data_IF_401348395827
#
_entry.id   IF_401348395827
#
_cell.length_a   1.000
_cell.length_b   1.000
_cell.length_c   1.000
_cell.angle_alpha   90.00
_cell.angle_beta   90.00
_cell.angle_gamma   90.00
#
_symmetry.space_group_name_H-M   'P 1'
#
loop_
_entity.id
_entity.type
_entity.pdbx_description
1 polymer ?
#
# COMPACT_ATOMS: atom_id res chain seq x y z
N UNK A 1 22.39 -4.84 -8.22
CA UNK A 1 22.49 -3.15 -7.28
C UNK A 1 23.07 -3.33 -5.79
N UNK A 2 23.65 -2.39 -5.76
CA UNK A 2 24.12 -2.34 -3.95
C UNK A 2 23.54 -1.46 -3.19
N UNK A 3 24.21 -1.75 -2.12
CA UNK A 3 23.47 -0.77 -1.19
C UNK A 3 23.62 0.54 -1.43
N UNK A 4 24.61 1.25 -1.57
CA UNK A 4 25.00 2.93 -1.73
C UNK A 4 24.08 3.21 -2.84
N UNK A 5 24.04 2.09 -4.18
CA UNK A 5 23.09 2.54 -5.21
C UNK A 5 21.72 2.60 -4.84
N UNK A 6 20.96 2.08 -4.11
CA UNK A 6 19.97 1.55 -3.77
C UNK A 6 19.73 3.29 -2.97
N UNK A 7 20.41 3.26 -1.75
CA UNK A 7 20.50 4.43 -1.24
C UNK A 7 20.19 5.64 -1.88
N UNK A 8 21.20 6.01 -2.97
CA UNK A 8 21.56 7.12 -3.65
C UNK A 8 19.95 7.24 -4.21
N UNK A 9 19.29 6.23 -5.36
CA UNK A 9 18.15 6.58 -5.59
C UNK A 9 16.85 6.87 -4.77
N UNK A 10 16.79 6.17 -3.53
CA UNK A 10 15.60 6.87 -2.65
C UNK A 10 16.06 7.51 -2.00
N UNK A 11 17.17 8.48 -2.05
CA UNK A 11 17.60 9.76 -1.78
C UNK A 11 16.94 10.52 -3.07
N UNK A 12 17.15 10.50 -4.28
CA UNK A 12 16.75 11.42 -4.63
C UNK A 12 15.28 11.42 -5.17
N UNK A 13 14.76 10.43 -5.48
CA UNK A 13 13.19 10.48 -5.10
C UNK A 13 12.40 11.08 -3.81
N UNK A 14 13.38 10.65 -2.77
CA UNK A 14 12.45 11.70 -1.41
C UNK A 14 13.04 12.83 -1.60
N UNK A 15 13.60 13.48 -2.27
CA UNK A 15 14.77 14.73 -2.15
C UNK A 15 15.52 14.99 -1.02
N UNK A 16 15.52 13.61 0.02
CA UNK A 16 16.38 14.11 1.19
C UNK A 16 18.00 14.36 1.03
N UNK A 17 18.50 15.28 1.94
CA UNK A 17 19.81 15.56 1.63
C UNK A 17 20.99 14.22 2.44
N UNK A 18 21.99 14.13 2.39
CA UNK A 18 22.71 13.66 3.37
C UNK A 18 22.63 13.68 4.81
N UNK A 19 22.66 15.38 4.99
CA UNK A 19 22.93 15.90 6.49
C UNK A 19 21.30 15.64 7.05
N UNK A 20 20.36 15.87 6.23
CA UNK A 20 18.92 15.40 6.54
C UNK A 20 18.92 14.10 6.98
N UNK A 21 19.52 12.95 5.99
CA UNK A 21 19.17 11.64 6.19
C UNK A 21 19.95 11.16 7.72
N UNK A 22 21.23 11.86 7.87
CA UNK A 22 22.16 11.73 9.32
C UNK A 22 21.34 12.21 10.24
N UNK A 23 20.58 13.74 9.89
CA UNK A 23 20.05 13.96 11.51
C UNK A 23 18.60 12.94 11.57
N UNK A 24 18.32 12.21 10.74
CA UNK A 24 17.10 11.37 10.78
C UNK A 24 17.04 10.10 11.65
N UNK A 25 18.43 9.53 10.96
CA UNK A 25 19.10 8.29 11.82
C UNK A 25 19.87 8.31 13.38
N UNK A 26 19.68 10.36 13.23
CA UNK A 26 20.65 10.58 14.96
C UNK A 26 22.15 9.87 14.61
N UNK A 27 22.81 9.91 13.24
CA UNK A 27 24.01 9.42 12.98
C UNK A 27 24.86 10.92 12.77
N UNK A 28 26.20 10.92 12.33
CA UNK A 28 27.26 11.58 12.26
C UNK A 28 27.37 11.56 10.79
N UNK A 29 27.06 13.22 9.77
CA UNK A 29 27.49 12.46 8.44
C UNK A 29 28.40 12.16 7.96
N UNK A 30 29.22 11.62 8.76
CA UNK A 30 30.53 10.66 8.00
C UNK A 30 30.38 8.96 7.90
N UNK A 31 29.16 8.68 8.97
CA UNK A 31 28.32 7.48 8.95
C UNK A 31 27.78 7.27 7.28
N UNK A 32 26.85 8.27 6.80
CA UNK A 32 25.79 8.55 6.03
C UNK A 32 26.78 8.32 4.41
N UNK A 33 28.12 9.22 4.49
CA UNK A 33 29.03 8.98 3.52
C UNK A 33 29.56 7.68 3.36
N UNK A 34 29.56 7.67 4.30
CA UNK A 34 29.98 5.66 4.56
C UNK A 34 29.10 4.63 4.13
N UNK A 35 28.30 5.07 4.36
CA UNK A 35 26.94 3.95 3.24
C UNK A 35 27.10 4.44 1.86
N UNK A 36 26.76 5.61 1.70
CA UNK A 36 26.80 5.77 0.26
C UNK A 36 28.12 5.39 -0.93
N UNK A 37 29.37 5.56 0.38
CA UNK A 37 30.66 5.43 -0.96
C UNK A 37 31.09 3.93 -0.82
N UNK A 38 29.99 2.71 -0.09
CA UNK A 38 30.23 1.33 -0.75
C UNK A 38 31.21 0.84 0.39
N UNK A 39 31.86 1.83 1.63
CA UNK A 39 32.52 0.92 2.62
C UNK A 39 31.50 -0.10 3.13
N UNK A 40 30.42 0.47 3.87
CA UNK A 40 29.39 -0.38 4.09
C UNK A 40 28.23 -1.15 3.26
N UNK A 41 28.82 -2.74 3.16
CA UNK A 41 28.05 -3.52 2.57
C UNK A 41 26.63 -3.39 2.91
N UNK A 42 26.60 -3.45 3.97
CA UNK A 42 24.72 -3.81 4.76
C UNK A 42 24.85 -2.45 5.57
N UNK A 43 23.21 -1.89 5.95
CA UNK A 43 22.82 -1.01 6.63
C UNK A 43 22.04 -2.43 7.27
N UNK A 44 21.80 -2.00 8.87
CA UNK A 44 20.93 -2.93 9.62
C UNK A 44 20.37 -2.16 10.53
N UNK A 45 19.58 -2.90 11.59
CA UNK A 45 19.59 -2.37 13.08
C UNK A 45 18.27 -1.07 12.90
N UNK A 46 18.67 -0.35 13.97
CA UNK A 46 17.79 1.12 14.12
C UNK A 46 18.33 2.20 13.04
N UNK A 47 19.71 1.76 12.64
CA UNK A 47 19.46 3.05 11.04
C UNK A 47 18.94 2.55 9.92
N UNK A 48 19.09 1.59 9.50
CA UNK A 48 17.99 1.09 8.61
C UNK A 48 17.02 1.39 8.64
N UNK A 49 15.82 1.21 9.47
CA UNK A 49 14.55 1.12 10.15
C UNK A 49 14.24 2.69 9.67
N UNK A 50 15.19 3.93 10.49
CA UNK A 50 15.54 5.20 10.58
C UNK A 50 15.93 5.90 8.87
N UNK A 51 16.74 4.99 8.52
CA UNK A 51 17.03 5.53 6.75
C UNK A 51 15.85 5.00 5.74
N UNK A 52 14.93 3.54 6.27
CA UNK A 52 13.99 3.18 5.36
C UNK A 52 12.69 4.33 5.25
N UNK A 53 12.35 4.85 7.31
CA UNK A 53 11.34 6.10 7.67
C UNK A 53 11.76 7.09 6.77
N UNK A 54 13.08 7.74 6.88
CA UNK A 54 13.45 8.77 6.56
C UNK A 54 13.23 9.08 5.12
N UNK A 55 13.30 7.93 4.21
CA UNK A 55 13.35 8.16 2.81
C UNK A 55 11.98 7.40 2.11
N UNK A 56 11.45 7.15 3.09
CA UNK A 56 9.59 6.68 3.09
C UNK A 56 10.10 5.24 1.74
N UNK A 57 10.72 4.40 2.15
CA UNK A 57 10.95 2.77 1.41
C UNK A 57 11.42 2.31 2.25
N UNK A 58 10.96 0.88 2.03
CA UNK A 58 10.78 -0.28 2.48
C UNK A 58 12.58 -0.72 2.89
N UNK A 59 12.13 -0.91 4.47
CA UNK A 59 13.30 -1.66 4.96
C UNK A 59 14.00 -2.79 4.12
N UNK A 60 13.14 -3.78 3.98
CA UNK A 60 13.78 -5.27 3.10
C UNK A 60 14.09 -4.69 2.03
N UNK A 61 14.17 -3.96 1.15
CA UNK A 61 14.16 -3.66 0.00
C UNK A 61 15.40 -2.66 0.06
N UNK A 62 15.43 -1.37 1.26
CA UNK A 62 16.88 -1.14 1.28
C UNK A 62 18.02 -2.16 1.72
N UNK A 63 17.79 -2.38 2.87
CA UNK A 63 18.40 -3.80 3.19
C UNK A 63 19.16 -5.03 2.30
N UNK A 64 18.30 -5.64 1.59
CA UNK A 64 18.70 -6.81 0.60
C UNK A 64 18.55 -6.49 -0.71
N UNK A 65 17.76 -5.47 -1.45
CA UNK A 65 17.66 -5.05 -2.52
C UNK A 65 16.45 -6.07 -3.40
N UNK A 66 15.93 -6.86 -2.73
CA UNK A 66 14.27 -7.69 -2.75
C UNK A 66 13.08 -7.08 -2.29
N UNK A 67 12.26 -7.49 -3.28
CA UNK A 67 11.14 -6.46 -3.26
C UNK A 67 10.42 -5.18 -3.85
N UNK A 68 9.22 -4.57 -2.93
CA UNK A 68 9.19 -3.10 -4.23
C UNK A 68 10.08 -2.26 -2.69
N UNK A 69 10.38 -1.40 -3.70
CA UNK A 69 11.12 -0.36 -3.14
C UNK A 69 10.35 0.33 -2.24
N UNK A 70 9.35 0.76 -2.65
CA UNK A 70 7.77 1.78 -1.94
C UNK A 70 8.03 1.37 -0.52
N UNK A 71 7.48 2.26 0.66
CA UNK A 71 6.99 1.43 1.89
C UNK A 71 5.45 1.72 1.32
N UNK A 72 5.16 0.08 1.51
CA UNK A 72 3.54 0.26 1.27
C UNK A 72 2.84 0.31 2.58
N UNK A 73 2.46 2.06 1.98
CA UNK A 73 1.65 2.75 3.42
C UNK A 73 0.19 2.24 3.17
N UNK A 74 0.12 1.29 2.21
CA UNK A 74 -1.47 0.32 2.53
C UNK A 74 -1.56 -0.49 3.79
N UNK A 75 -0.11 -0.70 4.14
CA UNK A 75 -0.50 -1.42 5.45
C UNK A 75 -0.23 -0.24 6.88
N UNK A 76 -1.01 1.02 6.31
CA UNK A 76 -0.66 2.57 7.41
C UNK A 76 -1.89 3.37 7.34
N UNK A 77 -2.43 3.06 6.13
CA UNK A 77 -3.36 4.00 5.82
C UNK A 77 -4.59 3.99 5.50
N UNK A 78 -4.80 2.87 7.08
CA UNK A 78 -6.16 3.40 7.72
C UNK A 78 -5.84 4.43 8.63
N UNK A 79 -6.08 5.69 8.87
CA UNK A 79 -6.76 6.14 9.75
C UNK A 79 -7.90 5.53 9.54
N UNK A 80 -8.29 5.04 10.82
CA UNK A 80 -9.23 5.17 11.60
C UNK A 80 -9.85 6.21 11.53
N UNK A 81 -10.80 7.07 10.96
CA UNK A 81 -11.73 8.51 11.25
C UNK A 81 -12.59 7.76 12.21
N UNK A 82 -12.52 7.33 13.25
CA UNK A 82 -13.02 6.90 14.20
C UNK A 82 -13.83 8.31 14.80
N UNK A 83 -14.77 8.68 14.02
CA UNK A 83 -15.84 9.60 14.52
C UNK A 83 -16.96 9.89 13.38
N UNK A 84 -17.93 9.10 13.86
CA UNK A 84 -19.51 9.01 13.24
C UNK A 84 -19.11 8.01 11.77
N UNK A 85 -19.75 6.48 11.61
CA UNK A 85 -20.76 5.70 11.71
C UNK A 85 -20.29 4.55 11.28
N UNK A 86 -20.34 3.58 12.46
CA UNK A 86 -19.62 2.21 12.72
C UNK A 86 -20.51 1.36 12.44
N UNK A 87 -21.61 1.83 12.43
CA UNK A 87 -22.95 1.58 12.60
C UNK A 87 -23.70 0.83 11.07
N UNK A 88 -22.69 1.46 9.99
CA UNK A 88 -23.64 1.62 8.58
C UNK A 88 -23.00 -0.06 7.63
N UNK A 89 -21.00 0.04 7.97
CA UNK A 89 -20.70 -0.73 6.93
C UNK A 89 -21.40 -2.11 7.09
N UNK A 90 -21.07 -2.21 8.17
CA UNK A 90 -21.30 -4.08 8.92
C UNK A 90 -22.43 -4.28 8.22
N UNK A 91 -23.83 -3.73 8.33
CA UNK A 91 -25.14 -3.77 8.04
C UNK A 91 -25.19 -4.23 6.80
N UNK A 92 -24.83 -2.64 5.79
CA UNK A 92 -24.63 -3.24 4.23
C UNK A 92 -24.19 -4.39 4.11
N UNK A 93 -23.16 -4.54 4.61
CA UNK A 93 -22.23 -5.95 4.32
C UNK A 93 -23.57 -6.86 3.97
N UNK A 94 -23.82 -6.99 5.61
CA UNK A 94 -25.06 -8.14 6.00
C UNK A 94 -26.18 -8.07 4.80
N UNK A 95 -26.91 -7.10 4.58
CA UNK A 95 -28.02 -6.69 3.73
C UNK A 95 -27.49 -7.50 2.14
N UNK A 96 -26.08 -6.71 1.85
CA UNK A 96 -25.93 -7.56 0.55
C UNK A 96 -25.56 -8.95 0.61
N UNK A 97 -25.17 -9.31 1.57
CA UNK A 97 -25.06 -11.06 1.56
C UNK A 97 -26.47 -11.81 1.94
N UNK A 98 -27.25 -10.83 2.30
CA UNK A 98 -28.72 -11.59 2.26
C UNK A 98 -29.61 -11.03 0.93
N UNK A 99 -29.73 -10.39 0.32
CA UNK A 99 -30.05 -9.78 -0.74
C UNK A 99 -29.17 -10.73 -1.54
N UNK A 100 -28.30 -11.47 -1.83
CA UNK A 100 -27.44 -12.43 -2.66
C UNK A 100 -27.56 -13.65 -2.32
N UNK A 101 -27.86 -14.21 -0.98
CA UNK A 101 -28.49 -15.28 -0.55
C UNK A 101 -29.87 -15.62 -0.94
N UNK A 102 -30.62 -14.58 -0.96
CA UNK A 102 -32.13 -14.89 -1.53
C UNK A 102 -32.54 -14.52 -2.70
N UNK A 103 -31.21 -14.18 -3.53
CA UNK A 103 -31.35 -14.24 -5.27
C UNK A 103 -31.69 -16.26 -5.37
N UNK A 104 -32.41 -16.04 -6.37
CA UNK A 104 -31.72 -17.25 -7.52
C UNK A 104 -30.48 -17.57 -7.93
N UNK A 105 -30.26 -18.87 -8.27
CA UNK A 105 -29.30 -19.09 -8.49
C UNK A 105 -28.11 -18.31 -10.07
N UNK A 106 -29.43 -18.06 -11.04
CA UNK A 106 -28.85 -17.39 -12.13
C UNK A 106 -28.56 -16.13 -11.95
N UNK A 107 -29.39 -15.31 -10.74
CA UNK A 107 -28.94 -14.10 -10.53
C UNK A 107 -27.41 -14.28 -9.83
N UNK A 108 -27.54 -15.14 -8.58
CA UNK A 108 -25.91 -15.69 -8.01
C UNK A 108 -24.85 -15.45 -8.87
N UNK A 109 -24.60 -16.00 -10.08
CA UNK A 109 -23.65 -16.57 -10.88
C UNK A 109 -23.48 -15.24 -11.84
N UNK A 110 -24.91 -14.97 -12.06
CA UNK A 110 -24.18 -13.07 -13.10
C UNK A 110 -23.57 -12.36 -11.98
N UNK A 111 -24.13 -12.22 -10.99
CA UNK A 111 -23.44 -11.39 -9.79
C UNK A 111 -22.19 -11.57 -9.37
N UNK A 112 -21.88 -12.82 -9.36
CA UNK A 112 -20.31 -13.38 -9.29
C UNK A 112 -19.36 -13.09 -10.77
N UNK A 113 -20.12 -13.47 -11.74
CA UNK A 113 -19.64 -13.21 -13.04
C UNK A 113 -19.72 -11.89 -13.50
N UNK A 114 -19.70 -10.75 -12.92
CA UNK A 114 -19.90 -8.74 -13.16
C UNK A 114 -19.01 -8.58 -12.30
N UNK A 115 -19.46 -9.26 -11.14
CA UNK A 115 -17.65 -8.82 -9.70
C UNK A 115 -16.10 -9.40 -10.17
N UNK A 116 -16.08 -10.46 -10.78
CA UNK A 116 -15.06 -10.71 -11.44
C UNK A 116 -14.68 -9.88 -12.66
N UNK A 117 -15.57 -9.48 -13.73
CA UNK A 117 -15.14 -8.84 -14.34
C UNK A 117 -14.71 -7.07 -13.86
N UNK A 118 -15.18 -6.80 -12.67
CA UNK A 118 -15.06 -5.51 -12.64
C UNK A 118 -13.84 -5.35 -11.49
N UNK A 119 -13.25 -6.51 -10.73
CA UNK A 119 -12.16 -6.63 -10.42
C UNK A 119 -10.90 -6.24 -11.11
N UNK A 120 -10.88 -7.01 -12.23
CA UNK A 120 -9.78 -6.72 -13.66
C UNK A 120 -10.10 -5.62 -14.51
N UNK A 121 -11.53 -4.58 -14.35
CA UNK A 121 -11.49 -3.22 -14.85
C UNK A 121 -12.53 -2.79 -14.45
N UNK A 122 -12.20 -1.93 -12.95
CA UNK A 122 -12.70 -1.25 -12.14
C UNK A 122 -13.23 0.05 -12.60
N UNK A 123 -12.28 0.60 -14.00
CA UNK A 123 -12.70 1.87 -14.34
C UNK A 123 -14.08 1.89 -15.63
N UNK A 124 -14.92 0.45 -15.72
CA UNK A 124 -15.59 0.39 -17.00
C UNK A 124 -16.53 0.84 -16.52
N UNK A 125 -16.73 1.71 -17.08
CA UNK A 125 -18.33 2.32 -16.25
C UNK A 125 -19.82 1.07 -16.73
N UNK A 126 -19.65 0.48 -18.00
CA UNK A 126 -20.77 -0.16 -18.41
C UNK A 126 -21.11 -1.59 -17.25
N UNK A 127 -19.68 -1.91 -17.07
CA UNK A 127 -19.67 -3.07 -15.65
C UNK A 127 -20.39 -2.94 -14.15
N UNK A 128 -20.02 -1.39 -14.18
CA UNK A 128 -20.22 -0.75 -12.85
C UNK A 128 -22.01 -0.37 -13.09
N UNK A 129 -23.01 0.13 -14.04
CA UNK A 129 -23.88 -0.22 -14.75
C UNK A 129 -24.60 -0.80 -14.36
N UNK A 130 -24.15 -2.32 -15.55
CA UNK A 130 -24.76 -3.47 -14.74
C UNK A 130 -25.00 -4.08 -13.07
N UNK A 131 -23.80 -4.17 -12.43
CA UNK A 131 -23.97 -3.98 -11.46
C UNK A 131 -24.63 -3.35 -10.53
N UNK A 132 -24.40 -2.04 -10.57
CA UNK A 132 -25.87 -1.00 -9.71
C UNK A 132 -27.19 -1.36 -10.21
N UNK A 133 -27.28 -1.81 -11.37
CA UNK A 133 -28.58 -2.40 -11.81
C UNK A 133 -29.16 -3.85 -11.64
N UNK A 134 -28.29 -4.53 -11.20
CA UNK A 134 -28.49 -6.25 -10.55
C UNK A 134 -28.68 -5.69 -9.19
N UNK A 135 -28.20 -4.76 -8.33
CA UNK A 135 -28.37 -4.32 -7.20
C UNK A 135 -29.71 -3.66 -6.95
N UNK A 136 -29.99 -3.01 -7.95
CA UNK A 136 -31.72 -2.13 -7.76
C UNK A 136 -32.50 -3.13 -7.68
N UNK A 137 -32.80 -4.06 -8.04
CA UNK A 137 -33.77 -4.96 -8.47
C UNK A 137 -34.27 -5.43 -7.25
N UNK A 138 -35.80 -5.31 -7.17
CA UNK A 138 -36.25 -5.50 -5.64
C UNK A 138 -37.10 -6.74 -6.53
N UNK A 139 -36.39 -7.22 -4.70
CA UNK A 139 -37.01 -9.11 -4.48
C UNK A 139 -38.19 -9.04 -4.90
#
# INVERSE_FOLDING_TARGET
>A
MSLSERLRAAMIESGVSQADLARACGVKPPSVNGWLSGKSKFLRGENLLKAAAALNVSDTWLATGRGAPERNASAFLLPVAESATTDSNSDILSSLQDALVAADEATRKAAADLLSRYAEAPDNESIANALRALLRRPQ
#
